data_IF_327438222776
#
_entry.id   IF_327438222776
#
_cell.length_a   1.000
_cell.length_b   1.000
_cell.length_c   1.000
_cell.angle_alpha   90.00
_cell.angle_beta   90.00
_cell.angle_gamma   90.00
#
_symmetry.space_group_name_H-M   'P 1'
#
loop_
_entity.id
_entity.type
_entity.pdbx_description
1 polymer ?
#
# COMPACT_ATOMS: atom_id res chain seq x y z
N UNK A 1 0.32 4.02 5.82
CA UNK A 1 0.29 5.38 4.91
C UNK A 1 1.15 5.20 3.40
N UNK A 2 1.30 6.08 2.63
CA UNK A 2 1.99 5.87 1.33
C UNK A 2 3.19 7.08 1.76
N UNK A 3 4.60 6.02 1.57
CA UNK A 3 5.92 6.55 1.45
C UNK A 3 5.90 7.12 0.09
N UNK A 4 6.03 5.98 -0.83
CA UNK A 4 6.56 6.50 -1.78
C UNK A 4 5.33 5.87 -2.93
N UNK A 5 5.14 6.83 -4.09
CA UNK A 5 4.27 6.17 -5.06
C UNK A 5 5.08 6.21 -6.78
N UNK A 6 5.32 5.38 -7.49
CA UNK A 6 5.97 5.36 -8.27
C UNK A 6 5.36 5.76 -9.79
N UNK A 7 5.52 6.12 -10.69
CA UNK A 7 5.37 6.37 -11.87
C UNK A 7 4.57 5.16 -12.38
N UNK A 8 3.68 5.10 -13.30
CA UNK A 8 2.35 4.34 -13.87
C UNK A 8 3.83 4.02 -15.03
N UNK A 9 3.73 2.29 -14.95
CA UNK A 9 4.34 1.53 -16.30
C UNK A 9 3.59 0.82 -16.65
N UNK A 10 3.58 -0.19 -17.34
CA UNK A 10 3.03 -1.37 -18.07
C UNK A 10 3.43 -2.67 -18.16
N UNK A 11 3.18 -3.77 -17.87
CA UNK A 11 3.50 -4.94 -18.42
C UNK A 11 3.51 -5.47 -19.41
N UNK A 12 4.44 -6.60 -19.73
CA UNK A 12 4.21 -6.57 -21.29
C UNK A 12 3.20 -7.08 -21.76
N UNK A 13 2.06 -7.40 -20.87
CA UNK A 13 0.90 -7.50 -21.47
C UNK A 13 -0.08 -6.60 -21.50
N UNK A 14 0.77 -5.35 -21.28
CA UNK A 14 0.04 -4.04 -21.43
C UNK A 14 -0.97 -3.70 -20.54
N UNK A 15 -0.65 -4.35 -19.24
CA UNK A 15 -1.48 -3.71 -18.09
C UNK A 15 -1.10 -2.73 -17.61
N UNK A 16 -1.48 -1.75 -17.40
CA UNK A 16 -1.06 -0.48 -16.38
C UNK A 16 -0.10 -1.23 -14.90
N UNK A 17 0.62 -0.65 -14.34
CA UNK A 17 1.06 -1.48 -13.10
C UNK A 17 1.73 -0.11 -12.24
N UNK A 18 1.66 -0.35 -10.89
CA UNK A 18 2.09 0.78 -10.07
C UNK A 18 2.56 0.36 -8.87
N UNK A 19 4.08 0.91 -8.70
CA UNK A 19 4.52 0.63 -7.74
C UNK A 19 4.58 1.61 -6.38
N UNK A 20 4.12 0.92 -4.94
CA UNK A 20 4.27 2.01 -3.89
C UNK A 20 5.13 1.33 -2.63
N UNK A 21 5.48 2.22 -2.16
CA UNK A 21 6.26 2.02 -0.80
C UNK A 21 5.64 2.22 0.70
N UNK A 22 4.52 1.47 1.44
CA UNK A 22 3.79 1.76 2.18
C UNK A 22 4.77 1.51 3.52
N UNK A 23 3.89 2.70 4.48
CA UNK A 23 4.44 2.14 6.12
C UNK A 23 2.99 1.67 7.01
N UNK A 24 3.26 0.87 7.27
CA UNK A 24 2.36 -0.09 8.35
C UNK A 24 2.48 0.30 9.91
N UNK A 25 1.65 0.80 10.95
CA UNK A 25 1.94 1.08 11.81
C UNK A 25 0.62 0.59 13.47
N UNK A 26 1.10 -0.56 13.73
CA UNK A 26 0.26 -0.86 14.87
C UNK A 26 0.51 -1.35 15.57
N UNK A 27 -0.32 -1.46 17.44
CA UNK A 27 -0.27 -1.96 18.12
C UNK A 27 -1.15 -3.32 18.21
N UNK A 28 -0.65 -4.47 18.51
CA UNK A 28 -1.17 -5.64 18.84
C UNK A 28 -0.35 -6.32 20.27
N UNK A 29 -0.94 -7.25 20.61
CA UNK A 29 -0.88 -8.31 22.21
C UNK A 29 0.19 -9.61 21.58
N UNK A 30 1.01 -9.55 22.13
CA UNK A 30 2.14 -10.62 21.80
C UNK A 30 2.21 -11.14 23.15
N UNK A 31 2.12 -12.68 23.56
CA UNK A 31 2.28 -13.11 24.80
C UNK A 31 1.82 -12.20 25.45
N UNK A 32 1.25 -11.72 25.64
CA UNK A 32 0.09 -10.61 27.13
C UNK A 32 0.67 -9.40 27.06
N UNK A 33 1.86 -8.96 26.12
CA UNK A 33 2.61 -7.82 26.23
C UNK A 33 2.02 -6.68 24.75
N UNK A 34 1.74 -5.64 25.19
CA UNK A 34 1.50 -5.03 24.07
C UNK A 34 3.03 -4.46 23.39
N UNK A 35 2.80 -4.42 21.75
CA UNK A 35 3.62 -4.41 20.95
C UNK A 35 3.55 -3.54 20.39
N UNK A 36 4.68 -2.55 19.51
CA UNK A 36 4.17 -1.61 19.11
C UNK A 36 5.00 -2.46 17.34
N UNK A 37 4.08 -2.52 15.87
CA UNK A 37 4.33 -3.37 14.97
C UNK A 37 4.72 -1.78 13.84
N UNK A 38 5.76 -2.03 13.27
CA UNK A 38 6.11 -1.15 12.17
C UNK A 38 7.06 -1.45 11.15
N UNK A 39 6.25 -1.32 9.75
CA UNK A 39 6.51 -2.13 8.63
C UNK A 39 6.56 -1.41 7.20
N UNK A 40 7.94 -1.58 6.92
CA UNK A 40 7.58 -0.88 5.38
C UNK A 40 7.67 -1.68 4.54
N UNK A 41 6.93 -1.78 3.66
CA UNK A 41 6.32 -2.69 2.55
C UNK A 41 6.26 -2.36 0.80
N UNK A 42 7.18 -3.20 -0.08
CA UNK A 42 6.48 -2.81 -1.28
C UNK A 42 5.19 -3.08 -1.70
N UNK A 43 4.99 -2.81 -2.35
CA UNK A 43 3.52 -2.70 -3.03
C UNK A 43 3.92 -2.81 -4.38
N UNK A 44 2.39 -3.29 -5.01
CA UNK A 44 2.13 -3.19 -6.91
C UNK A 44 0.48 -3.27 -6.94
N UNK A 45 0.01 -2.20 -7.51
CA UNK A 45 -1.38 -2.51 -8.10
C UNK A 45 -1.24 -2.70 -9.61
N UNK A 46 -2.42 -3.42 -10.15
CA UNK A 46 -2.18 -3.69 -11.32
C UNK A 46 -3.38 -3.47 -11.76
N UNK A 47 -3.41 -3.20 -13.55
CA UNK A 47 -5.11 -2.96 -13.81
C UNK A 47 -5.51 -1.80 -13.08
N UNK A 48 -6.71 -1.74 -13.16
CA UNK A 48 -7.77 -0.32 -13.25
C UNK A 48 -7.37 0.03 -11.54
N UNK A 49 -6.76 -1.13 -10.43
CA UNK A 49 -6.16 -0.14 -9.68
C UNK A 49 -5.11 0.31 -9.57
N UNK A 50 -4.40 0.20 -10.63
CA UNK A 50 -3.05 0.66 -10.62
C UNK A 50 -3.73 2.21 -10.94
N UNK A 51 -4.54 2.22 -12.19
CA UNK A 51 -5.19 3.50 -12.79
C UNK A 51 -5.87 4.38 -11.49
N UNK A 52 -6.47 3.55 -10.83
CA UNK A 52 -7.39 4.45 -9.54
C UNK A 52 -6.44 5.15 -8.13
N UNK A 53 -5.06 4.67 -8.29
CA UNK A 53 -3.98 4.66 -7.26
C UNK A 53 -2.63 5.93 -7.94
N UNK A 54 -2.78 5.90 -9.13
CA UNK A 54 -1.55 6.89 -9.62
C UNK A 54 -1.78 7.98 -8.84
N UNK A 55 -0.86 8.87 -9.18
CA UNK A 55 -1.11 10.50 -8.60
C UNK A 55 -1.26 9.94 -7.23
N UNK A 56 -1.37 9.26 -6.32
CA UNK A 56 -1.74 9.23 -4.63
C UNK A 56 -0.29 10.23 -3.86
N UNK A 57 -1.21 10.95 -3.67
CA UNK A 57 0.13 12.10 -2.53
C UNK A 57 0.58 11.09 -1.30
N UNK A 58 1.30 12.03 -1.53
CA UNK A 58 2.71 10.90 -0.01
C UNK A 58 2.10 11.24 1.07
N UNK A 59 2.05 10.42 2.37
CA UNK A 59 1.40 10.39 3.24
C UNK A 59 0.17 10.18 3.32
N UNK A 60 -0.70 9.93 2.44
CA UNK A 60 -2.15 9.44 2.00
C UNK A 60 -2.38 8.19 3.03
N UNK A 61 -3.42 7.93 3.91
CA UNK A 61 -3.52 6.69 4.65
C UNK A 61 -5.07 5.93 3.92
N UNK A 62 -4.34 4.54 3.67
CA UNK A 62 -5.46 3.72 3.11
C UNK A 62 -5.36 2.47 4.42
N UNK A 63 -6.86 2.09 3.67
CA UNK A 63 -7.02 0.67 4.16
C UNK A 63 -6.59 -0.52 2.17
N UNK A 64 -5.89 -1.38 2.79
CA UNK A 64 -5.27 -2.05 1.80
C UNK A 64 -5.83 -4.24 2.42
N UNK A 65 -6.30 -4.50 0.84
CA UNK A 65 -5.72 -5.83 1.49
C UNK A 65 -5.22 -6.27 0.12
N UNK A 66 -4.46 -7.04 0.22
CA UNK A 66 -4.14 -7.88 -1.12
C UNK A 66 -3.21 -9.76 -0.34
N UNK A 67 -2.11 -9.78 -1.30
CA UNK A 67 -0.99 -10.95 -0.80
C UNK A 67 -0.15 -10.65 -1.34
N UNK A 68 0.49 -11.30 -0.40
CA UNK A 68 2.55 -11.42 -0.39
C UNK A 68 2.51 -12.15 -1.64
N UNK A 69 3.52 -12.08 -2.19
CA UNK A 69 4.24 -13.08 -3.53
C UNK A 69 5.46 -12.59 -3.24
N UNK A 70 6.58 -13.70 -3.92
CA UNK A 70 7.85 -13.31 -4.12
C UNK A 70 8.07 -12.38 -5.08
N UNK A 71 8.79 -11.35 -4.88
CA UNK A 71 9.33 -9.84 -5.36
C UNK A 71 9.51 -10.49 -7.06
N UNK A 72 10.23 -11.36 -7.22
CA UNK A 72 10.92 -12.08 -7.98
C UNK A 72 10.93 -13.81 -7.67
N UNK A 73 10.89 -14.40 -9.23
CA UNK A 73 10.87 -16.02 -8.70
C UNK A 73 12.44 -16.28 -8.05
N UNK A 74 12.10 -16.68 -7.34
CA UNK A 74 12.79 -17.68 -6.15
C UNK A 74 13.61 -16.75 -5.03
N UNK A 75 12.93 -15.46 -5.03
CA UNK A 75 13.55 -14.48 -4.30
C UNK A 75 12.87 -14.70 -2.63
N UNK A 76 13.55 -14.62 -1.67
CA UNK A 76 13.00 -14.65 -0.13
C UNK A 76 12.45 -13.15 -0.58
N UNK A 77 12.44 -11.92 -0.75
CA UNK A 77 12.16 -10.55 -0.64
C UNK A 77 10.62 -11.17 -0.76
N UNK A 78 9.83 -10.25 -0.70
CA UNK A 78 8.09 -10.09 -0.58
C UNK A 78 7.72 -9.07 -1.07
N UNK A 79 6.41 -9.29 -1.59
CA UNK A 79 5.95 -7.83 -2.32
C UNK A 79 4.55 -7.90 -2.44
N UNK A 80 3.83 -7.04 -1.73
CA UNK A 80 2.54 -6.83 -1.54
C UNK A 80 1.80 -6.82 -2.91
N UNK A 81 0.59 -7.90 -3.68
CA UNK A 81 -0.28 -7.22 -4.36
C UNK A 81 -1.40 -6.88 -4.18
N UNK A 82 -1.74 -5.39 -4.03
CA UNK A 82 -3.34 -5.39 -4.01
C UNK A 82 -4.17 -5.20 -4.85
N UNK A 83 -4.90 -6.10 -4.02
CA UNK A 83 -6.28 -6.17 -4.49
C UNK A 83 -7.71 -5.24 -4.31
N UNK A 84 -7.52 -4.58 -3.17
CA UNK A 84 -8.40 -3.66 -2.75
C UNK A 84 -7.63 -2.46 -2.09
N UNK A 85 -8.09 -1.34 -2.50
CA UNK A 85 -7.48 0.20 -1.81
C UNK A 85 -8.68 0.78 -1.33
N UNK A 86 -8.93 1.82 -0.55
CA UNK A 86 -9.37 3.06 0.16
C UNK A 86 -8.96 3.78 0.74
N UNK A 87 -9.28 4.76 0.32
CA UNK A 87 -8.74 6.38 1.16
C UNK A 87 -9.43 6.27 2.55
N UNK A 88 -8.59 6.34 4.13
CA UNK A 88 -9.47 6.52 5.25
C UNK A 88 -9.65 8.07 5.00
N UNK A 89 -11.06 8.34 5.16
CA UNK A 89 -11.16 9.69 5.65
C UNK A 89 -10.83 10.33 6.60
N UNK A 90 -10.20 11.44 6.20
CA UNK A 90 -10.08 12.21 7.57
C UNK A 90 -8.16 12.31 7.87
N UNK A 91 -8.25 11.53 7.00
CA UNK A 91 -6.38 11.15 6.72
C UNK A 91 -5.37 12.31 6.52
N UNK A 92 -5.84 12.90 6.05
CA UNK A 92 -4.84 14.21 5.22
C UNK A 92 -5.32 15.26 5.73
N UNK A 93 -6.43 15.22 7.14
CA UNK A 93 -6.58 16.66 7.85
C UNK A 93 -7.78 16.96 7.88
N UNK A 94 -7.21 16.40 7.65
CA UNK A 94 -8.52 16.88 7.62
C UNK A 94 -9.69 17.34 7.30
N UNK A 95 -9.91 16.82 7.65
CA UNK A 95 -11.19 17.03 7.51
C UNK A 95 -11.53 17.70 7.64
N UNK A 96 -12.44 16.90 7.58
CA UNK A 96 -13.49 17.21 7.86
C UNK A 96 -14.03 17.56 8.41
N UNK A 97 -14.40 17.46 8.34
CA UNK A 97 -15.52 17.30 8.34
C UNK A 97 -15.39 18.17 8.55
N UNK A 98 -14.86 17.75 9.15
CA UNK A 98 -15.36 17.71 8.80
C UNK A 98 -15.26 17.36 8.94
N UNK A 99 -14.71 17.78 8.80
CA UNK A 99 -14.66 17.23 7.69
C UNK A 99 -15.10 17.40 8.08
#
# INVERSE_FOLDING_TARGET
RVLECGAMRHTPAGLPALELLLVHESEVVEAGHPRRVELTISAVALGDLALLLADTPLGTEMQVQGFLAPARKDSVKVKLHLQQARRIAGSMGRDPLVG
#
